data_IF_804783052670
#
_entry.id   IF_804783052670
#
_cell.length_a   1.000
_cell.length_b   1.000
_cell.length_c   1.000
_cell.angle_alpha   90.00
_cell.angle_beta   90.00
_cell.angle_gamma   90.00
#
_symmetry.space_group_name_H-M   'P 1'
#
loop_
_entity.id
_entity.type
_entity.pdbx_description
1 polymer ?
#
# COMPACT_ATOMS: atom_id res chain seq x y z
N UNK A 1 -16.12 14.01 15.42
CA UNK A 1 -15.75 15.38 16.49
C UNK A 1 -17.04 16.31 16.40
N UNK A 2 -17.62 16.51 15.29
CA UNK A 2 -18.77 17.22 15.20
C UNK A 2 -19.81 17.06 15.97
N UNK A 3 -20.68 16.16 15.31
CA UNK A 3 -21.23 14.75 15.93
C UNK A 3 -21.34 14.98 17.49
N UNK A 4 -20.35 14.98 17.81
CA UNK A 4 -20.40 15.02 19.43
C UNK A 4 -20.07 16.68 19.85
N UNK A 5 -20.32 17.73 19.01
CA UNK A 5 -20.78 18.71 19.38
C UNK A 5 -19.51 19.97 19.46
N UNK A 6 -18.15 19.42 19.38
CA UNK A 6 -17.19 20.12 19.16
C UNK A 6 -17.36 21.42 17.73
N UNK A 7 -17.46 22.54 18.32
CA UNK A 7 -17.47 23.50 17.02
C UNK A 7 -16.23 24.17 16.59
N UNK A 8 -15.47 24.39 18.11
CA UNK A 8 -14.03 25.20 17.44
C UNK A 8 -13.22 24.76 18.75
N UNK A 9 -11.45 24.42 18.28
CA UNK A 9 -10.52 24.14 18.63
C UNK A 9 -9.39 25.37 18.67
N UNK A 10 -9.04 25.93 20.17
CA UNK A 10 -8.53 27.53 19.85
C UNK A 10 -7.61 26.76 20.34
N UNK A 11 -6.82 25.77 20.75
CA UNK A 11 -5.62 25.43 20.90
C UNK A 11 -4.99 24.75 19.32
N UNK A 12 -3.78 24.38 19.83
CA UNK A 12 -3.15 23.71 18.49
C UNK A 12 -3.93 22.29 18.87
N UNK A 13 -3.13 21.97 17.19
CA UNK A 13 -3.59 20.31 16.88
C UNK A 13 -2.45 19.65 17.14
N UNK A 14 -1.94 18.84 18.40
CA UNK A 14 -1.05 18.08 18.63
C UNK A 14 -0.98 16.81 18.17
N UNK A 15 -0.20 16.32 17.83
CA UNK A 15 0.18 15.26 16.72
C UNK A 15 1.21 13.60 17.96
N UNK A 16 0.30 13.12 18.39
CA UNK A 16 1.29 12.00 19.13
C UNK A 16 2.13 10.75 18.12
N UNK A 17 2.73 10.60 18.51
CA UNK A 17 3.91 9.49 16.90
C UNK A 17 4.18 9.02 17.63
N UNK A 18 4.47 8.92 19.15
CA UNK A 18 5.30 8.52 20.11
C UNK A 18 5.27 6.24 20.18
N UNK A 19 3.44 5.96 19.00
CA UNK A 19 3.55 4.20 19.54
C UNK A 19 4.52 3.78 18.31
N UNK A 20 5.26 4.56 17.69
CA UNK A 20 6.29 3.89 16.78
C UNK A 20 7.71 5.06 16.72
N UNK A 21 8.61 3.98 17.29
CA UNK A 21 10.12 4.71 16.90
C UNK A 21 10.94 4.51 15.64
N UNK A 22 10.98 5.20 14.88
CA UNK A 22 11.65 5.74 13.26
C UNK A 22 12.73 6.47 13.00
N UNK A 23 13.29 5.95 12.15
CA UNK A 23 14.93 6.39 11.69
C UNK A 23 13.59 7.24 10.17
N UNK A 24 14.45 8.63 9.86
CA UNK A 24 14.23 9.14 9.13
C UNK A 24 13.43 7.98 7.93
N UNK A 25 12.49 8.46 7.28
CA UNK A 25 12.65 7.56 6.02
C UNK A 25 12.50 8.37 4.61
N UNK A 26 13.31 8.24 3.45
CA UNK A 26 13.28 8.41 2.34
C UNK A 26 12.47 8.27 1.07
N UNK A 27 11.53 8.34 0.79
CA UNK A 27 10.62 8.20 -0.18
C UNK A 27 11.27 7.87 -1.64
N UNK A 28 12.34 8.16 -1.85
CA UNK A 28 13.54 8.28 -2.84
C UNK A 28 14.15 6.74 -3.13
N UNK A 29 14.73 6.06 -1.64
CA UNK A 29 15.35 5.44 -1.47
C UNK A 29 15.20 4.15 -2.43
N UNK A 30 14.22 3.62 -2.70
CA UNK A 30 14.22 2.33 -3.36
C UNK A 30 14.33 2.53 -4.73
N UNK A 31 13.73 3.78 -5.44
CA UNK A 31 13.37 3.68 -6.93
C UNK A 31 13.22 5.15 -7.67
N UNK A 32 13.73 6.21 -6.59
CA UNK A 32 13.75 7.38 -6.92
C UNK A 32 12.55 8.25 -7.55
N UNK A 33 11.50 7.33 -6.66
CA UNK A 33 10.19 8.46 -7.34
C UNK A 33 9.54 8.74 -6.00
N UNK A 34 9.56 9.66 -5.23
CA UNK A 34 9.50 9.95 -4.09
C UNK A 34 7.62 10.19 -3.89
N UNK A 35 7.58 10.43 -4.66
CA UNK A 35 5.81 10.97 -5.18
C UNK A 35 5.01 9.45 -4.91
N UNK A 36 5.59 8.27 -5.54
CA UNK A 36 4.76 7.09 -5.60
C UNK A 36 4.45 6.58 -4.36
N UNK A 37 2.77 6.97 -4.09
CA UNK A 37 2.39 6.34 -2.86
C UNK A 37 2.69 4.66 -2.27
N UNK A 38 3.36 4.21 -3.04
CA UNK A 38 3.83 2.80 -2.03
C UNK A 38 5.09 3.00 -1.88
N UNK A 39 5.94 4.14 -1.85
CA UNK A 39 7.12 4.51 -1.37
C UNK A 39 6.83 5.17 0.17
N UNK A 40 5.34 5.36 0.35
CA UNK A 40 5.43 6.46 1.87
C UNK A 40 5.90 5.23 2.25
N UNK A 41 6.71 5.66 4.00
CA UNK A 41 6.94 5.00 5.10
C UNK A 41 5.12 4.54 6.40
N UNK A 42 5.91 4.00 6.47
CA UNK A 42 4.76 3.71 7.86
C UNK A 42 4.79 4.96 8.81
N UNK A 43 3.45 4.97 9.99
CA UNK A 43 3.88 6.33 10.18
C UNK A 43 2.64 5.61 11.74
N UNK A 44 2.43 6.46 12.91
CA UNK A 44 1.49 6.00 14.00
C UNK A 44 0.51 6.97 13.41
N UNK A 45 0.46 7.84 12.64
CA UNK A 45 -0.81 8.16 12.61
C UNK A 45 -0.65 8.29 10.93
N UNK A 46 -0.62 7.56 10.12
CA UNK A 46 -0.85 7.26 8.74
C UNK A 46 -2.59 7.35 8.60
N UNK A 47 -2.86 8.05 7.74
CA UNK A 47 -3.83 8.58 7.25
C UNK A 47 -3.53 8.47 5.91
N UNK A 48 -5.31 7.78 5.28
CA UNK A 48 -5.86 7.65 4.02
C UNK A 48 -4.12 7.19 2.84
N UNK A 49 -3.35 6.51 3.56
CA UNK A 49 -2.06 6.19 2.81
C UNK A 49 -0.92 6.86 2.31
N UNK A 50 -1.15 8.01 3.13
CA UNK A 50 -0.20 9.28 2.84
C UNK A 50 -1.08 10.17 1.39
N UNK A 51 -1.76 9.41 0.93
CA UNK A 51 -1.84 9.58 -0.48
C UNK A 51 -2.96 10.31 -0.90
N UNK A 52 -3.10 11.32 -2.42
CA UNK A 52 -3.60 12.27 -2.86
C UNK A 52 -4.11 11.65 -3.86
N UNK A 53 -5.47 11.50 -4.57
CA UNK A 53 -6.26 10.82 -5.76
C UNK A 53 -6.01 12.66 -7.12
N UNK A 54 -5.56 12.44 -8.07
CA UNK A 54 -5.48 13.28 -9.02
C UNK A 54 -6.47 13.13 -10.25
N UNK A 55 -7.29 13.39 -10.42
CA UNK A 55 -8.91 13.27 -11.37
C UNK A 55 -8.44 14.36 -12.55
N UNK A 56 -7.99 13.79 -13.56
CA UNK A 56 -8.09 14.22 -14.85
C UNK A 56 -8.93 14.09 -15.75
N UNK A 57 -9.28 15.68 -15.45
CA UNK A 57 -11.23 15.05 -16.32
C UNK A 57 -11.03 16.53 -17.84
N UNK A 58 -10.74 15.64 -18.92
CA UNK A 58 -10.93 16.53 -20.44
C UNK A 58 -12.05 17.77 -20.32
N UNK A 59 -11.92 18.74 -20.33
CA UNK A 59 -13.33 19.61 -20.79
C UNK A 59 -12.71 20.32 -21.58
N UNK A 60 -13.25 19.76 -23.17
CA UNK A 60 -13.17 21.26 -24.44
C UNK A 60 -11.23 20.91 -24.43
N UNK A 61 -10.91 22.01 -24.77
CA UNK A 61 -9.26 22.34 -24.85
C UNK A 61 -8.54 22.47 -23.38
N UNK A 62 -8.80 21.85 -22.47
CA UNK A 62 -8.62 22.41 -20.94
C UNK A 62 -8.81 21.18 -20.37
N UNK A 63 -8.00 20.74 -19.39
CA UNK A 63 -7.49 19.41 -18.72
C UNK A 63 -8.08 20.09 -17.17
N UNK A 64 -8.78 19.69 -16.52
CA UNK A 64 -9.30 19.84 -15.38
C UNK A 64 -8.77 18.86 -14.42
N UNK A 65 -8.01 19.41 -12.98
CA UNK A 65 -7.67 18.38 -12.08
C UNK A 65 -8.38 18.16 -11.20
N UNK A 66 -9.02 17.79 -10.48
CA UNK A 66 -9.35 17.53 -8.94
C UNK A 66 -8.85 16.66 -8.27
N UNK A 67 -8.35 17.20 -6.88
CA UNK A 67 -7.56 16.36 -5.89
C UNK A 67 -8.55 15.91 -4.85
N UNK A 68 -8.16 15.16 -4.56
CA UNK A 68 -9.55 14.22 -3.28
C UNK A 68 -8.20 13.28 -2.17
N UNK A 69 -8.60 13.34 -1.21
CA UNK A 69 -8.93 14.96 -0.50
C UNK A 69 -8.07 16.05 -0.51
N UNK A 70 -8.73 16.91 -0.70
CA UNK A 70 -8.37 18.19 -0.48
C UNK A 70 -7.63 18.85 0.36
N UNK A 71 -6.31 19.24 -0.01
CA UNK A 71 -5.48 19.82 1.56
C UNK A 71 -5.46 21.25 1.49
N UNK A 72 -6.28 21.82 2.38
CA UNK A 72 -6.08 23.08 2.82
C UNK A 72 -4.23 23.93 2.94
N UNK A 73 -4.18 24.69 2.55
CA UNK A 73 -3.15 24.98 2.13
C UNK A 73 -2.47 25.01 1.46
N UNK A 74 -2.61 24.20 0.14
CA UNK A 74 -2.17 23.14 -1.05
C UNK A 74 -2.91 24.03 -2.07
N UNK A 75 -2.03 24.81 -3.20
CA UNK A 75 -2.42 25.24 -4.46
C UNK A 75 -2.25 24.42 -5.04
N UNK A 76 -3.33 24.04 -6.58
CA UNK A 76 -2.69 23.38 -7.54
C UNK A 76 -2.61 24.39 -8.72
N UNK A 77 -1.25 24.39 -9.06
CA UNK A 77 -0.78 25.37 -10.52
C UNK A 77 -1.10 24.08 -11.42
N UNK A 78 -2.23 24.44 -12.62
CA UNK A 78 -2.31 23.19 -13.46
C UNK A 78 -2.48 23.94 -14.90
N UNK A 79 -0.74 23.70 -15.23
CA UNK A 79 -0.34 24.06 -16.80
C UNK A 79 -0.66 22.67 -17.77
N UNK A 80 -1.38 21.79 -17.72
CA UNK A 80 -1.53 21.11 -18.44
C UNK A 80 -2.32 20.87 -19.46
N UNK A 81 -1.79 20.87 -20.57
CA UNK A 81 -2.47 21.39 -22.44
C UNK A 81 -2.82 19.98 -22.94
N UNK A 82 -3.82 20.03 -23.40
CA UNK A 82 -4.12 19.01 -24.38
C UNK A 82 -3.73 18.33 -25.46
N UNK A 83 -3.44 16.99 -25.68
CA UNK A 83 -2.22 16.68 -26.93
C UNK A 83 -3.65 16.26 -28.41
N UNK A 84 -2.43 17.46 -29.28
CA UNK A 84 -3.24 17.46 -30.89
C UNK A 84 -3.31 16.31 -31.29
N UNK A 85 -2.26 15.11 -30.84
CA UNK A 85 -2.53 13.92 -31.96
C UNK A 85 -2.91 12.87 -30.87
N UNK A 86 -3.72 11.53 -31.22
CA UNK A 86 -4.04 10.49 -30.86
C UNK A 86 -2.47 10.12 -29.78
N UNK A 87 -2.55 9.72 -28.38
CA UNK A 87 -2.04 8.77 -27.90
C UNK A 87 -2.19 7.81 -27.42
N UNK A 88 -1.21 7.25 -26.62
CA UNK A 88 -1.23 5.26 -25.70
C UNK A 88 -1.62 6.07 -24.69
N UNK A 89 -3.15 5.58 -24.14
CA UNK A 89 -3.78 5.60 -22.95
C UNK A 89 -3.59 4.62 -22.15
N UNK A 90 -2.13 3.71 -22.04
CA UNK A 90 -1.62 2.79 -20.83
C UNK A 90 -0.53 4.03 -20.61
N UNK A 91 0.25 4.87 -21.36
CA UNK A 91 1.17 5.43 -20.57
C UNK A 91 1.02 6.82 -20.93
N UNK A 92 -0.30 7.39 -20.79
CA UNK A 92 -1.39 8.96 -20.86
C UNK A 92 -0.12 9.83 -19.62
N UNK A 93 -0.10 9.30 -18.96
CA UNK A 93 0.84 10.15 -17.39
C UNK A 93 2.18 10.46 -17.67
N UNK A 94 2.71 9.79 -18.80
CA UNK A 94 4.07 9.90 -18.68
C UNK A 94 4.75 11.07 -19.29
N UNK A 95 3.81 11.55 -20.31
CA UNK A 95 4.39 13.27 -20.60
C UNK A 95 3.57 14.22 -19.66
N UNK A 96 3.44 13.83 -18.25
CA UNK A 96 3.24 14.36 -17.26
C UNK A 96 3.85 14.43 -15.86
N UNK A 97 4.31 15.81 -15.73
CA UNK A 97 5.29 16.26 -15.09
C UNK A 97 4.72 16.43 -13.30
N UNK A 98 4.90 16.09 -11.94
CA UNK A 98 4.61 16.70 -11.02
C UNK A 98 5.73 17.65 -10.54
N UNK A 99 5.71 18.30 -9.32
CA UNK A 99 6.22 19.12 -8.45
C UNK A 99 5.86 20.03 -7.44
N UNK A 100 6.24 19.62 -6.29
CA UNK A 100 5.23 20.34 -4.91
C UNK A 100 6.64 21.22 -5.06
N UNK A 101 6.05 22.55 -5.07
CA UNK A 101 6.92 23.82 -4.80
C UNK A 101 6.59 24.76 -3.37
N UNK A 102 7.59 24.93 -2.53
CA UNK A 102 6.83 25.37 -1.02
C UNK A 102 4.86 25.21 -1.16
N UNK A 103 4.34 25.46 -0.96
CA UNK A 103 2.06 25.17 -1.20
C UNK A 103 1.90 25.01 -2.42
N UNK A 104 2.76 25.28 -3.71
CA UNK A 104 1.86 24.71 -4.43
C UNK A 104 2.23 23.71 -5.38
N UNK A 105 1.61 22.78 -6.10
CA UNK A 105 1.55 21.58 -6.59
C UNK A 105 1.69 22.14 -8.12
N UNK A 106 2.53 22.17 -8.86
CA UNK A 106 2.48 22.33 -9.93
C UNK A 106 2.48 21.01 -10.67
N UNK A 107 1.58 21.15 -12.23
CA UNK A 107 1.18 19.83 -12.56
C UNK A 107 1.49 20.62 -14.33
N UNK A 108 2.40 19.91 -14.86
CA UNK A 108 2.73 20.65 -16.90
C UNK A 108 3.07 19.46 -17.14
N UNK A 109 2.45 19.58 -18.52
CA UNK A 109 2.54 18.40 -20.01
C UNK A 109 1.80 18.27 -20.94
N UNK A 110 1.42 17.29 -21.37
CA UNK A 110 0.81 16.85 -22.29
C UNK A 110 -0.52 16.20 -21.88
N UNK A 111 -1.86 15.92 -22.11
CA UNK A 111 -2.74 15.06 -21.82
C UNK A 111 -3.36 14.68 -23.10
N UNK A 112 -3.58 13.51 -23.04
CA UNK A 112 -4.65 12.86 -24.56
C UNK A 112 -6.09 12.92 -24.56
N UNK A 113 -6.56 13.61 -24.21
CA UNK A 113 -7.91 13.64 -24.19
C UNK A 113 -9.18 13.05 -24.51
N UNK A 114 -8.43 12.30 -26.07
CA UNK A 114 -9.03 11.10 -26.10
C UNK A 114 -9.22 9.65 -24.92
N UNK A 115 -8.26 9.57 -24.05
CA UNK A 115 -8.14 8.57 -22.89
C UNK A 115 -9.27 9.23 -21.87
N UNK A 116 -10.30 9.89 -22.01
CA UNK A 116 -11.36 10.28 -21.15
C UNK A 116 -10.36 10.80 -19.82
N UNK A 117 -11.63 10.57 -18.98
CA UNK A 117 -11.10 10.85 -17.24
C UNK A 117 -9.57 9.45 -16.78
N UNK A 118 -8.82 9.74 -16.45
CA UNK A 118 -7.96 9.40 -15.57
C UNK A 118 -7.47 9.86 -14.27
N UNK A 119 -7.17 9.27 -13.43
CA UNK A 119 -6.70 8.84 -12.13
C UNK A 119 -5.29 8.90 -12.27
N UNK A 120 -4.64 9.52 -10.97
CA UNK A 120 -2.91 9.42 -9.99
C UNK A 120 -3.25 9.51 -8.78
N UNK A 121 -2.68 8.69 -8.43
CA UNK A 121 -2.37 8.38 -6.46
C UNK A 121 -0.85 9.30 -6.56
N UNK A 122 -0.86 10.10 -5.82
CA UNK A 122 0.56 11.04 -5.55
C UNK A 122 0.86 11.09 -4.11
N UNK A 123 1.70 10.71 -3.26
CA UNK A 123 1.87 11.18 -2.41
C UNK A 123 2.90 12.27 -2.33
N UNK A 124 2.35 13.63 -1.60
CA UNK A 124 3.12 14.95 -1.96
C UNK A 124 3.90 15.96 -0.47
N UNK A 125 3.23 15.29 1.21
CA UNK A 125 3.35 15.87 1.86
C UNK A 125 4.19 14.75 3.01
N UNK A 126 5.08 15.10 4.07
CA UNK A 126 5.30 14.00 5.05
C UNK A 126 3.83 13.90 5.97
N UNK A 127 3.65 13.18 6.44
CA UNK A 127 2.70 12.73 7.10
C UNK A 127 2.03 13.44 7.93
N UNK A 128 2.71 14.38 8.98
CA UNK A 128 2.14 14.91 9.75
C UNK A 128 1.45 16.26 9.48
N UNK A 129 2.64 16.94 7.92
CA UNK A 129 1.33 17.99 7.51
C UNK A 129 0.72 17.50 6.51
N UNK A 130 0.50 16.30 5.73
CA UNK A 130 -0.65 15.84 5.11
C UNK A 130 -1.66 15.45 6.38
N UNK A 131 -1.92 14.98 7.14
CA UNK A 131 -3.17 14.81 8.37
C UNK A 131 -3.27 16.20 8.73
N UNK A 132 -2.44 17.45 8.98
CA UNK A 132 -2.89 18.68 8.59
C UNK A 132 -3.64 19.43 7.77
N UNK A 133 -3.21 19.38 6.87
CA UNK A 133 -3.79 19.76 5.45
C UNK A 133 -5.10 19.01 5.07
N UNK A 134 -5.62 17.91 5.73
CA UNK A 134 -6.41 17.13 5.44
C UNK A 134 -7.69 17.19 6.51
N UNK A 135 -7.09 16.97 7.72
CA UNK A 135 -7.83 18.13 8.94
C UNK A 135 -8.64 19.17 9.16
N UNK A 136 -7.61 19.95 8.36
CA UNK A 136 -7.97 21.61 8.34
C UNK A 136 -8.88 21.50 7.10
N UNK A 137 -8.92 20.63 5.97
CA UNK A 137 -10.01 21.04 4.72
C UNK A 137 -11.16 20.49 5.29
N UNK A 138 -11.30 19.37 6.27
CA UNK A 138 -12.70 18.52 6.40
C UNK A 138 -13.28 19.28 7.60
N UNK A 139 -12.38 19.73 8.33
CA UNK A 139 -13.06 20.46 10.02
C UNK A 139 -13.25 22.04 9.02
N UNK A 140 -13.15 22.62 8.32
CA UNK A 140 -13.54 24.04 7.42
C UNK A 140 -14.68 23.22 6.69
N UNK A 141 -14.68 22.61 5.97
CA UNK A 141 -15.75 21.97 5.30
C UNK A 141 -17.15 21.53 6.11
N UNK A 142 -17.06 21.12 7.46
CA UNK A 142 -18.03 20.62 8.18
C UNK A 142 -18.48 22.37 9.48
N UNK A 143 -17.80 23.03 9.14
CA UNK A 143 -18.30 24.28 9.38
C UNK A 143 -17.40 24.70 10.87
N UNK A 144 -16.27 23.62 11.15
CA UNK A 144 -15.40 23.82 12.54
C UNK A 144 -14.67 25.27 12.37
N UNK A 145 -13.74 25.68 13.00
CA UNK A 145 -13.07 26.64 13.60
C UNK A 145 -11.70 25.76 13.99
N UNK A 146 -10.40 25.89 13.68
CA UNK A 146 -8.93 25.80 14.22
C UNK A 146 -8.34 27.19 14.62
N UNK A 147 -8.35 27.34 15.56
CA UNK A 147 -7.24 28.90 15.83
C UNK A 147 -5.68 28.55 15.97
N UNK A 148 -5.41 27.43 16.93
CA UNK A 148 -3.91 27.18 16.78
C UNK A 148 -3.65 26.49 15.52
N UNK A 149 -1.86 26.21 15.64
CA UNK A 149 -0.70 25.45 14.85
C UNK A 149 -0.64 24.17 14.67
N UNK A 150 -0.17 23.11 13.75
CA UNK A 150 0.10 22.16 13.89
C UNK A 150 1.46 22.08 14.94
N UNK A 151 1.82 20.78 16.10
CA UNK A 151 2.58 20.60 16.62
C UNK A 151 2.66 19.05 16.85
N UNK A 152 4.14 18.71 16.63
CA UNK A 152 4.20 17.39 17.36
C UNK A 152 4.69 17.12 18.76
N UNK A 153 3.88 16.09 19.17
CA UNK A 153 4.42 16.25 21.19
C UNK A 153 3.91 14.61 21.61
N UNK A 154 4.28 14.63 22.77
CA UNK A 154 3.57 13.74 23.47
C UNK A 154 1.82 14.05 24.08
N UNK A 155 1.09 12.99 24.22
CA UNK A 155 -0.07 13.43 24.73
C UNK A 155 -0.22 13.56 26.36
N UNK A 156 -0.91 14.86 26.78
CA UNK A 156 -0.53 14.96 28.32
C UNK A 156 -0.79 14.28 29.19
N UNK A 157 -0.63 14.13 30.25
CA UNK A 157 -0.87 12.78 31.39
C UNK A 157 -2.36 13.17 31.55
N UNK A 158 -2.68 14.64 31.82
CA UNK A 158 -4.40 15.01 31.80
C UNK A 158 -5.20 15.43 31.02
N UNK A 159 -4.98 14.59 30.20
CA UNK A 159 -5.80 14.92 28.55
C UNK A 159 -6.82 14.45 28.74
N UNK A 160 -8.18 14.88 28.47
CA UNK A 160 -9.72 13.50 28.52
C UNK A 160 -10.01 13.43 26.90
N UNK A 161 -10.15 12.14 27.34
CA UNK A 161 -10.62 11.30 26.16
C UNK A 161 -11.96 11.77 25.82
N UNK A 162 -11.55 12.14 24.22
CA UNK A 162 -13.42 12.79 23.94
C UNK A 162 -13.75 11.74 22.12
N UNK A 163 -12.65 10.89 22.07
CA UNK A 163 -13.00 10.20 21.01
C UNK A 163 -12.34 8.94 20.18
N UNK A 164 -13.00 8.30 20.47
CA UNK A 164 -12.15 6.49 19.60
C UNK A 164 -12.42 6.76 18.41
N UNK A 165 -11.82 6.50 17.35
CA UNK A 165 -11.62 5.26 16.37
C UNK A 165 -11.38 4.48 16.14
N UNK A 166 -11.91 3.12 16.03
CA UNK A 166 -11.53 1.44 15.83
C UNK A 166 -11.19 1.69 14.26
N UNK A 167 -10.11 1.25 13.57
CA UNK A 167 -9.71 0.30 11.97
C UNK A 167 -10.77 -0.41 11.80
N UNK A 168 -10.66 -1.24 10.88
CA UNK A 168 -11.46 -2.36 10.49
C UNK A 168 -10.59 -3.43 10.95
N UNK A 169 -11.36 -4.78 10.95
CA UNK A 169 -10.82 -6.08 11.66
C UNK A 169 -9.31 -6.41 11.15
N UNK A 170 -8.61 -6.76 11.76
CA UNK A 170 -7.08 -7.07 11.46
C UNK A 170 -7.54 -8.22 9.67
N UNK A 171 -8.40 -8.87 9.83
CA UNK A 171 -8.86 -10.15 8.45
C UNK A 171 -9.02 -9.29 7.55
N UNK A 172 -9.67 -8.24 7.36
CA UNK A 172 -10.38 -7.30 5.92
C UNK A 172 -8.93 -6.67 5.94
N UNK A 173 -7.65 -6.33 6.95
CA UNK A 173 -6.89 -5.33 6.33
C UNK A 173 -5.61 -6.39 5.67
N UNK A 174 -5.80 -7.57 6.15
CA UNK A 174 -4.69 -8.50 5.51
C UNK A 174 -5.37 -8.77 4.23
N UNK A 175 -6.58 -9.11 4.16
CA UNK A 175 -7.17 -9.13 3.08
C UNK A 175 -6.81 -8.55 1.88
N UNK A 176 -6.76 -6.62 2.40
CA UNK A 176 -6.72 -5.56 1.22
C UNK A 176 -5.41 -5.46 0.88
N UNK A 177 -4.26 -5.98 2.02
CA UNK A 177 -2.80 -5.65 1.46
C UNK A 177 -2.56 -6.83 0.51
N UNK A 178 -3.16 -8.28 0.98
CA UNK A 178 -2.61 -9.08 0.33
C UNK A 178 -3.43 -9.26 -1.58
N UNK A 179 -4.77 -8.53 -1.50
CA UNK A 179 -5.35 -8.78 -2.62
C UNK A 179 -5.03 -7.41 -3.48
N UNK A 180 -4.76 -6.28 -2.98
CA UNK A 180 -3.93 -5.16 -3.85
C UNK A 180 -2.79 -5.14 -3.78
N UNK A 181 -1.88 -6.03 -3.10
CA UNK A 181 -0.69 -5.83 -3.15
C UNK A 181 -0.25 -4.42 -2.49
N UNK A 182 -0.78 -4.08 -1.15
CA UNK A 182 -0.51 -2.42 -0.53
C UNK A 182 0.65 -2.35 0.49
N UNK A 183 1.57 -2.05 0.00
CA UNK A 183 3.17 -1.90 0.46
C UNK A 183 2.70 -1.17 1.63
N UNK A 184 2.23 -0.28 1.81
CA UNK A 184 2.21 1.10 3.11
C UNK A 184 1.33 0.23 4.19
N UNK A 185 0.44 -0.58 4.08
CA UNK A 185 -0.41 -1.46 4.61
C UNK A 185 0.76 -2.67 5.06
N UNK A 186 1.33 -3.09 4.35
CA UNK A 186 2.25 -4.07 4.79
C UNK A 186 3.41 -3.70 5.67
N UNK A 187 3.80 -2.53 5.14
CA UNK A 187 5.08 -1.78 6.33
C UNK A 187 4.27 -1.64 7.67
N UNK A 188 3.00 -1.34 7.66
CA UNK A 188 2.29 -0.70 8.77
C UNK A 188 2.19 -1.39 9.91
N UNK A 189 1.44 -3.00 8.78
CA UNK A 189 1.38 -4.44 10.17
C UNK A 189 2.79 -4.76 10.39
N UNK A 190 3.14 -4.72 9.57
CA UNK A 190 4.72 -5.50 10.12
C UNK A 190 5.46 -4.57 11.05
N UNK A 191 5.40 -3.33 11.12
CA UNK A 191 5.95 -2.55 12.06
C UNK A 191 5.09 -2.76 13.74
N UNK A 192 3.89 -2.79 13.12
CA UNK A 192 2.84 -3.06 14.47
C UNK A 192 3.05 -4.06 15.23
N UNK A 193 3.70 -5.48 14.64
CA UNK A 193 4.39 -6.46 15.03
C UNK A 193 5.20 -6.21 16.41
N UNK A 194 5.89 -5.19 16.22
CA UNK A 194 6.97 -4.86 16.87
C UNK A 194 6.64 -4.18 18.37
N UNK A 195 5.72 -3.68 18.43
CA UNK A 195 4.98 -2.62 19.26
C UNK A 195 4.31 -3.15 20.93
N UNK A 196 4.47 -2.90 21.57
CA UNK A 196 3.68 -3.42 23.21
C UNK A 196 2.89 -2.14 23.92
N UNK A 197 2.26 -2.70 24.89
CA UNK A 197 1.31 -1.37 25.48
C UNK A 197 2.99 -0.61 26.12
N UNK A 198 3.58 -0.70 26.62
CA UNK A 198 4.88 -0.34 26.96
C UNK A 198 6.43 0.13 26.46
N UNK A 199 6.12 -0.31 25.01
CA UNK A 199 7.70 0.01 24.61
C UNK A 199 6.49 0.59 22.93
N UNK A 200 7.99 1.54 22.27
CA UNK A 200 7.19 2.38 20.98
C UNK A 200 7.49 1.04 19.79
N UNK A 201 6.72 0.58 18.71
CA UNK A 201 7.33 -0.47 17.75
C UNK A 201 8.24 0.45 16.83
N UNK A 202 9.18 -0.57 16.61
CA UNK A 202 10.03 0.03 15.81
C UNK A 202 10.70 -1.47 14.69
N UNK A 203 11.52 -1.21 13.67
CA UNK A 203 11.60 -2.67 12.60
C UNK A 203 12.58 -3.44 13.67
N UNK A 204 13.85 -3.35 13.99
CA UNK A 204 14.36 -4.59 14.78
C UNK A 204 13.16 -5.26 15.96
N UNK A 205 12.33 -4.78 16.54
CA UNK A 205 11.12 -5.41 17.45
C UNK A 205 10.59 -6.04 16.70
N UNK A 206 10.07 -5.85 15.66
CA UNK A 206 9.15 -6.50 14.72
C UNK A 206 9.68 -7.87 13.78
N UNK A 207 10.98 -7.69 13.59
CA UNK A 207 12.05 -9.07 12.92
C UNK A 207 12.24 -9.84 14.31
N UNK A 208 12.23 -9.11 15.13
CA UNK A 208 12.40 -10.18 16.45
C UNK A 208 10.96 -10.97 16.60
N UNK A 209 10.05 -10.29 16.58
CA UNK A 209 8.74 -10.81 16.70
C UNK A 209 8.42 -12.16 15.82
N UNK A 210 8.63 -11.53 14.22
CA UNK A 210 8.31 -12.89 13.37
C UNK A 210 9.23 -14.03 13.87
N UNK A 211 10.91 -13.88 14.03
CA UNK A 211 11.83 -14.83 14.81
C UNK A 211 11.20 -15.85 15.72
N UNK A 212 10.54 -15.37 16.79
CA UNK A 212 10.26 -15.73 17.77
C UNK A 212 8.74 -16.70 17.22
N UNK A 213 7.76 -15.91 16.36
CA UNK A 213 6.96 -16.51 16.04
C UNK A 213 7.58 -17.90 14.93
N UNK A 214 8.35 -18.26 14.22
CA UNK A 214 8.97 -18.82 13.80
C UNK A 214 9.43 -20.13 14.61
N UNK A 215 10.34 -19.59 15.33
CA UNK A 215 11.01 -20.69 15.99
C UNK A 215 9.54 -21.27 16.81
N UNK A 216 9.08 -20.28 17.69
CA UNK A 216 7.59 -20.97 17.79
C UNK A 216 6.78 -22.47 17.56
N UNK A 217 6.56 -22.08 16.16
CA UNK A 217 6.18 -22.97 15.12
C UNK A 217 7.22 -23.99 14.47
N UNK A 218 8.49 -24.13 15.17
CA UNK A 218 9.38 -24.69 14.51
C UNK A 218 9.74 -25.27 12.95
N UNK A 219 9.95 -23.41 12.27
CA UNK A 219 9.92 -22.78 11.19
C UNK A 219 11.55 -22.66 11.62
N UNK A 220 12.36 -23.10 10.74
CA UNK A 220 13.74 -22.77 10.77
C UNK A 220 14.32 -22.21 9.35
N UNK A 221 14.40 -20.99 9.24
CA UNK A 221 14.47 -19.95 7.91
C UNK A 221 16.17 -19.07 8.20
N UNK A 222 16.98 -19.65 8.58
CA UNK A 222 18.48 -19.47 8.26
C UNK A 222 19.02 -18.56 7.30
N UNK A 223 18.38 -18.33 5.94
CA UNK A 223 18.50 -17.76 5.14
C UNK A 223 17.29 -15.93 4.50
N UNK A 224 16.58 -16.12 5.99
CA UNK A 224 15.56 -15.15 6.36
C UNK A 224 15.97 -13.85 6.24
N UNK A 225 15.97 -12.80 5.72
CA UNK A 225 16.28 -11.25 5.77
C UNK A 225 15.01 -10.53 5.75
N UNK A 226 14.71 -10.06 6.68
CA UNK A 226 13.45 -9.26 6.69
C UNK A 226 13.93 -7.65 6.70
N UNK A 227 13.34 -6.69 6.26
CA UNK A 227 13.80 -5.14 6.56
C UNK A 227 12.24 -4.57 6.77
N UNK A 228 11.30 -4.36 5.78
CA UNK A 228 10.23 -3.27 6.01
C UNK A 228 8.58 -4.33 5.72
N UNK A 229 8.66 -5.43 5.79
CA UNK A 229 7.68 -5.91 5.17
C UNK A 229 6.52 -5.89 4.30
N UNK A 230 6.87 -5.31 3.35
CA UNK A 230 6.30 -4.69 1.77
C UNK A 230 6.93 -5.43 0.93
N UNK A 231 8.61 -5.95 0.75
CA UNK A 231 9.19 -6.48 -0.06
C UNK A 231 9.91 -5.25 -1.03
N UNK A 232 9.43 -4.06 -0.65
CA UNK A 232 10.14 -2.85 -1.41
C UNK A 232 11.81 -2.83 -0.69
N UNK A 233 12.39 -3.85 -1.15
CA UNK A 233 13.95 -3.94 -0.84
C UNK A 233 14.33 -4.53 -1.93
N UNK A 234 15.96 -4.62 -2.03
CA UNK A 234 16.65 -5.36 -2.73
C UNK A 234 17.65 -6.37 -2.24
N UNK A 235 17.43 -6.41 -0.66
CA UNK A 235 17.75 -6.96 0.52
C UNK A 235 17.32 -8.26 1.13
N UNK A 236 16.07 -7.96 1.63
CA UNK A 236 14.60 -9.26 2.28
C UNK A 236 15.63 -10.30 0.89
N UNK A 237 15.55 -11.46 1.85
CA UNK A 237 15.34 -12.59 1.05
C UNK A 237 14.73 -14.25 1.74
N UNK A 238 14.53 -15.12 1.02
CA UNK A 238 13.46 -16.25 1.38
C UNK A 238 13.76 -17.49 0.29
N UNK A 239 14.15 -18.32 1.06
CA UNK A 239 14.22 -19.79 -0.05
C UNK A 239 12.99 -19.93 -0.38
N UNK A 240 12.71 -20.82 -1.98
CA UNK A 240 11.08 -21.47 -2.27
C UNK A 240 10.90 -22.61 -1.30
N UNK A 241 11.95 -23.26 -0.54
CA UNK A 241 11.47 -24.07 0.36
C UNK A 241 10.97 -23.21 1.81
N UNK A 242 12.03 -22.33 1.75
CA UNK A 242 11.12 -21.97 3.27
C UNK A 242 9.85 -21.28 2.92
N UNK A 243 9.33 -20.69 1.68
CA UNK A 243 8.15 -20.24 1.55
C UNK A 243 6.98 -21.56 1.58
N UNK A 244 7.67 -22.47 0.99
CA UNK A 244 6.84 -23.94 1.01
C UNK A 244 6.24 -24.13 2.54
N UNK A 245 7.11 -24.27 3.03
CA UNK A 245 6.86 -24.63 4.77
C UNK A 245 6.46 -23.62 5.58
N UNK A 246 6.37 -22.15 5.17
CA UNK A 246 5.23 -21.29 5.68
C UNK A 246 4.11 -21.33 5.21
N UNK A 247 3.44 -21.54 3.91
CA UNK A 247 2.40 -21.95 3.39
C UNK A 247 1.80 -22.94 3.81
N UNK A 248 2.86 -23.90 4.32
CA UNK A 248 2.26 -25.46 4.92
C UNK A 248 2.00 -25.06 6.12
N UNK A 249 2.11 -24.31 6.87
CA UNK A 249 2.25 -24.16 8.74
C UNK A 249 1.06 -23.50 8.73
N UNK A 250 0.47 -22.61 7.44
CA UNK A 250 -0.72 -21.73 7.46
C UNK A 250 -1.96 -22.55 7.16
N UNK A 251 -1.71 -22.92 6.20
CA UNK A 251 -2.42 -23.84 5.54
C UNK A 251 -3.40 -25.08 6.62
N UNK A 252 -2.40 -25.08 7.97
CA UNK A 252 -2.58 -26.15 8.80
C UNK A 252 -3.47 -25.32 10.22
N UNK A 253 -2.95 -24.11 10.14
CA UNK A 253 -3.43 -23.26 11.57
C UNK A 253 -5.12 -23.30 11.17
N UNK A 254 -5.35 -22.90 12.58
CA UNK A 254 -7.14 -22.66 12.34
C UNK A 254 -7.67 -21.39 11.59
N UNK A 255 -7.10 -21.09 11.11
CA UNK A 255 -6.82 -19.19 10.21
C UNK A 255 -7.01 -19.45 9.10
N UNK A 256 -6.58 -20.86 8.66
CA UNK A 256 -6.28 -21.07 7.15
C UNK A 256 -7.22 -20.63 6.24
N UNK A 257 -8.41 -21.15 6.23
CA UNK A 257 -9.63 -20.02 5.21
C UNK A 257 -9.41 -18.84 5.37
N UNK A 258 -9.10 -18.00 6.15
CA UNK A 258 -9.29 -16.62 5.97
C UNK A 258 -8.01 -16.16 5.28
N UNK A 259 -7.07 -17.03 5.64
CA UNK A 259 -5.27 -16.55 5.02
C UNK A 259 -5.58 -16.81 3.91
N UNK A 260 -6.41 -17.96 3.41
CA UNK A 260 -6.31 -18.51 1.74
C UNK A 260 -7.31 -17.50 0.97
N UNK A 261 -8.23 -17.30 1.60
CA UNK A 261 -9.09 -16.45 1.64
C UNK A 261 -8.91 -14.89 0.93
N UNK A 262 -7.48 -14.37 1.53
CA UNK A 262 -7.01 -12.96 1.50
C UNK A 262 -6.09 -13.31 0.58
N UNK A 263 -5.53 -14.11 -0.48
CA UNK A 263 -5.13 -14.06 -1.28
C UNK A 263 -5.74 -13.72 -2.58
N UNK A 264 -5.14 -13.01 -3.28
CA UNK A 264 -5.73 -12.76 -4.86
C UNK A 264 -6.04 -14.05 -5.79
N UNK A 265 -7.45 -14.67 -6.04
CA UNK A 265 -7.95 -15.57 -6.80
C UNK A 265 -7.98 -15.27 -8.50
N UNK A 266 -6.88 -15.90 -9.08
CA UNK A 266 -6.92 -16.14 -10.66
C UNK A 266 -7.79 -15.97 -11.36
N UNK A 267 -7.96 -15.08 -12.62
CA UNK A 267 -8.91 -14.44 -13.34
C UNK A 267 -9.98 -13.79 -12.31
N UNK A 268 -10.30 -13.56 -11.27
CA UNK A 268 -11.20 -13.25 -10.21
C UNK A 268 -10.52 -11.87 -10.00
N UNK A 269 -10.03 -11.73 -9.05
CA UNK A 269 -9.95 -10.25 -7.85
C UNK A 269 -8.16 -10.46 -8.09
N UNK A 270 -8.33 -9.26 -7.52
CA UNK A 270 -6.92 -8.51 -7.10
C UNK A 270 -5.58 -8.69 -8.38
N UNK A 271 -4.47 -8.70 -7.90
CA UNK A 271 -3.55 -8.31 -8.92
C UNK A 271 -3.25 -9.17 -9.58
N UNK A 272 -4.43 -10.92 -9.99
CA UNK A 272 -4.49 -11.79 -11.03
C UNK A 272 -5.76 -11.31 -11.71
N UNK A 273 -7.04 -10.94 -10.69
CA UNK A 273 -8.32 -10.44 -11.93
C UNK A 273 -8.22 -10.20 -13.51
N UNK A 274 -6.69 -9.83 -13.97
CA UNK A 274 -6.80 -10.06 -15.43
C UNK A 274 -5.99 -10.84 -16.20
N UNK A 275 -4.76 -12.02 -15.00
CA UNK A 275 -4.56 -12.96 -15.43
C UNK A 275 -5.17 -14.33 -15.60
N UNK A 276 -5.17 -14.93 -16.86
CA UNK A 276 -5.56 -16.22 -17.16
C UNK A 276 -7.24 -16.57 -16.74
N UNK A 277 -7.35 -14.93 -16.82
CA UNK A 277 -9.15 -15.16 -17.32
C UNK A 277 -9.85 -16.30 -18.12
N UNK A 278 -10.74 -17.24 -18.57
CA UNK A 278 -10.82 -18.09 -19.13
C UNK A 278 -10.17 -19.23 -19.54
N UNK A 279 -9.09 -19.19 -18.40
CA UNK A 279 -8.35 -21.00 -18.17
C UNK A 279 -9.24 -21.21 -17.28
N UNK A 280 -8.84 -22.91 -17.26
CA UNK A 280 -9.72 -23.89 -16.34
C UNK A 280 -8.94 -23.53 -14.91
N UNK A 281 -7.76 -23.19 -14.43
CA UNK A 281 -7.31 -22.36 -13.62
C UNK A 281 -8.04 -21.30 -12.78
N UNK A 282 -8.72 -20.27 -14.04
CA UNK A 282 -9.80 -19.41 -12.95
C UNK A 282 -10.63 -20.02 -11.67
N UNK A 283 -10.57 -19.35 -10.54
CA UNK A 283 -11.42 -19.59 -9.70
C UNK A 283 -10.74 -20.79 -8.56
N UNK A 284 -9.65 -21.68 -9.01
CA UNK A 284 -8.68 -22.67 -8.58
C UNK A 284 -7.60 -22.43 -7.94
N UNK A 285 -6.95 -21.10 -8.43
CA UNK A 285 -5.76 -20.83 -6.78
C UNK A 285 -5.68 -19.16 -6.91
N UNK A 286 -5.51 -19.48 -5.36
CA UNK A 286 -4.84 -18.36 -4.63
C UNK A 286 -4.04 -17.89 -4.56
N UNK A 287 -3.01 -16.55 -5.23
CA UNK A 287 -1.81 -16.73 -4.88
C UNK A 287 -1.34 -15.21 -4.87
N UNK A 288 -0.38 -15.30 -4.33
CA UNK A 288 -0.01 -13.60 -4.03
C UNK A 288 1.27 -13.90 -4.90
N UNK A 289 1.22 -12.27 -5.57
CA UNK A 289 2.36 -11.89 -6.97
C UNK A 289 3.30 -10.93 -5.95
N UNK A 290 5.00 -11.28 -6.28
CA UNK A 290 5.84 -10.16 -5.96
C UNK A 290 6.73 -9.79 -7.70
N UNK A 291 6.59 -8.36 -7.54
CA UNK A 291 7.02 -7.95 -9.18
C UNK A 291 7.90 -6.76 -8.69
N UNK A 292 9.69 -7.23 -9.03
CA UNK A 292 10.38 -5.90 -9.23
C UNK A 292 10.84 -6.06 -10.46
N UNK A 293 12.09 -4.85 -10.72
CA UNK A 293 13.21 -5.04 -11.40
C UNK A 293 14.17 -6.16 -11.31
N UNK A 294 14.03 -7.21 -12.18
CA UNK A 294 14.46 -8.31 -12.24
C UNK A 294 14.39 -9.54 -11.19
N UNK A 295 12.47 -8.95 -10.95
CA UNK A 295 12.12 -10.06 -10.04
C UNK A 295 10.61 -10.35 -10.73
N UNK A 296 10.39 -11.56 -10.74
CA UNK A 296 8.71 -12.34 -10.52
C UNK A 296 8.58 -13.02 -10.19
N UNK A 297 8.03 -13.33 -8.66
CA UNK A 297 7.01 -14.70 -7.78
C UNK A 297 5.65 -14.44 -8.11
N UNK A 298 5.56 -15.64 -7.37
CA UNK A 298 4.08 -15.93 -6.87
C UNK A 298 4.25 -16.94 -6.20
N UNK A 299 3.49 -17.56 -5.10
CA UNK A 299 3.19 -18.21 -3.94
C UNK A 299 1.67 -18.33 -3.48
N UNK A 300 1.22 -19.39 -3.12
CA UNK A 300 0.30 -19.64 -2.74
C UNK A 300 -0.36 -21.01 -3.08
N UNK A 301 -1.79 -21.10 -3.17
CA UNK A 301 -2.52 -22.78 -3.18
C UNK A 301 -3.09 -22.47 -4.60
N UNK A 302 -2.99 -24.11 -5.48
CA UNK A 302 -3.63 -24.22 -6.12
C UNK A 302 -4.33 -25.42 -5.86
N UNK A 303 -5.51 -25.34 -6.14
CA UNK A 303 -6.89 -26.64 -6.07
C UNK A 303 -6.52 -27.43 -8.14
N UNK A 304 -6.01 -28.51 -7.71
CA UNK A 304 -6.36 -29.56 -9.05
C UNK A 304 -7.67 -30.05 -9.31
N UNK A 305 -7.88 -30.53 -10.89
CA UNK A 305 -9.03 -31.15 -11.07
C UNK A 305 -9.56 -32.35 -10.56
N UNK A 306 -9.05 -33.00 -9.46
CA UNK A 306 -8.62 -34.17 -8.63
C UNK A 306 -9.06 -33.73 -7.42
N UNK A 307 -9.34 -32.46 -7.04
CA UNK A 307 -9.70 -31.92 -5.68
C UNK A 307 -8.51 -31.84 -4.26
N UNK A 308 -7.36 -32.01 -4.94
CA UNK A 308 -5.90 -31.67 -4.18
C UNK A 308 -5.49 -30.49 -4.93
N UNK A 309 -5.40 -30.01 -3.22
CA UNK A 309 -4.83 -28.80 -2.89
C UNK A 309 -3.33 -28.68 -2.78
N UNK A 310 -2.53 -27.71 -4.14
CA UNK A 310 -1.23 -28.12 -3.93
C UNK A 310 -0.37 -26.43 -3.59
N UNK A 311 0.74 -26.67 -2.84
CA UNK A 311 1.12 -25.17 -2.53
C UNK A 311 2.33 -24.94 -3.64
N UNK A 312 2.08 -23.84 -4.50
CA UNK A 312 2.76 -23.84 -5.66
C UNK A 312 4.08 -22.10 -4.76
N UNK A 313 5.42 -22.63 -5.38
CA UNK A 313 6.07 -21.53 -4.96
C UNK A 313 7.15 -21.27 -6.38
N UNK A 314 6.81 -19.94 -6.91
CA UNK A 314 8.03 -20.18 -8.24
C UNK A 314 8.59 -18.30 -8.52
N UNK A 315 10.00 -18.84 -7.62
CA UNK A 315 10.36 -17.14 -7.97
C UNK A 315 11.64 -16.76 -9.11
N UNK A 316 11.39 -16.14 -9.51
CA UNK A 316 12.92 -15.99 -11.10
C UNK A 316 13.38 -14.77 -10.36
N UNK A 317 14.85 -15.01 -10.58
CA UNK A 317 15.34 -13.56 -10.25
C UNK A 317 16.46 -13.34 -11.42
N UNK A 318 16.14 -12.44 -12.60
CA UNK A 318 16.76 -12.51 -13.86
C UNK A 318 16.91 -11.55 -14.88
N UNK A 319 17.18 -10.42 -15.05
CA UNK A 319 17.15 -9.09 -15.98
C UNK A 319 15.54 -8.99 -16.60
N UNK A 320 15.45 -10.33 -17.37
CA UNK A 320 14.27 -10.41 -18.12
C UNK A 320 13.26 -11.59 -17.56
N UNK A 321 12.95 -11.40 -16.00
CA UNK A 321 12.28 -11.82 -15.24
C UNK A 321 10.57 -11.91 -15.49
N UNK A 322 10.49 -10.76 -16.36
CA UNK A 322 8.86 -10.28 -16.83
C UNK A 322 8.74 -11.63 -17.44
N UNK A 323 9.32 -11.91 -18.58
CA UNK A 323 9.15 -12.89 -19.90
C UNK A 323 8.53 -14.33 -19.02
N UNK A 324 9.28 -14.64 -17.66
CA UNK A 324 8.84 -15.52 -16.89
C UNK A 324 7.21 -15.58 -16.41
N UNK A 325 6.69 -14.64 -16.67
CA UNK A 325 5.31 -14.73 -16.37
C UNK A 325 4.41 -15.83 -17.45
N UNK A 326 4.90 -16.43 -18.26
CA UNK A 326 4.33 -17.09 -19.03
C UNK A 326 4.82 -18.70 -18.70
N UNK A 327 5.75 -19.10 -18.14
CA UNK A 327 6.11 -20.18 -17.54
C UNK A 327 5.15 -20.54 -16.00
N UNK A 328 5.05 -19.23 -15.40
CA UNK A 328 4.04 -19.09 -13.99
C UNK A 328 2.91 -19.37 -14.98
N UNK A 329 2.52 -19.18 -15.66
CA UNK A 329 0.87 -19.24 -15.98
C UNK A 329 0.66 -21.15 -16.37
N UNK A 330 1.70 -21.00 -17.25
CA UNK A 330 1.64 -22.91 -17.99
C UNK A 330 2.03 -23.79 -16.43
N UNK A 331 2.61 -23.09 -14.97
CA UNK A 331 2.57 -24.68 -13.93
C UNK A 331 1.03 -24.27 -13.67
N UNK A 332 0.59 -23.22 -13.51
CA UNK A 332 -0.59 -22.67 -12.76
C UNK A 332 -1.75 -23.83 -13.67
N UNK A 333 -1.75 -24.01 -14.34
CA UNK A 333 -2.59 -24.43 -15.50
C UNK A 333 -2.76 -26.01 -15.45
N UNK A 334 -0.91 -26.32 -15.47
CA UNK A 334 -0.56 -28.02 -15.26
C UNK A 334 -1.24 -28.45 -13.87
N UNK A 335 -0.84 -27.53 -12.64
CA UNK A 335 -1.32 -28.16 -11.75
C UNK A 335 -2.86 -28.19 -12.00
N UNK A 336 -3.42 -27.26 -11.98
CA UNK A 336 -4.92 -27.41 -12.35
C UNK A 336 -5.47 -28.93 -12.37
N UNK A 337 -4.76 -28.98 -14.23
CA UNK A 337 -4.94 -30.51 -14.77
C UNK A 337 -4.96 -31.79 -13.86
N UNK A 338 -4.26 -32.25 -13.01
CA UNK A 338 -3.70 -33.14 -12.05
C UNK A 338 -4.71 -33.10 -11.33
#
# INVERSE_FOLDING_TARGET
LRSRGLREIRGDLVLDRSAFQLAPHDPAEFDNEPMRPYNTGPDALLLNFNSVRLRFIPEGEKIKIISMPELAGIRLDNRVTVATTQGNCNDWNDALSMQLQGDTLLVQGVFPAQCGERERHVSLLPHSSYLNAVFRALWQEMGGRLQGTLREGTVPGNATLFATHQSAPLAELIRDINKFSNNVMARQLFLSLGGTADAPANFAHSELAIRNWLTQNKLHFPELILENGAGLSRRERISPRSLVLLLRSAQRSPLSTEFEASLPIVGVDGTFKKRLTGSEAANHAHLKTGSLEGVQAIAGYVQSHSGKQWILVFLINHPNAVAGKQAQNALIEWIQRR
#
